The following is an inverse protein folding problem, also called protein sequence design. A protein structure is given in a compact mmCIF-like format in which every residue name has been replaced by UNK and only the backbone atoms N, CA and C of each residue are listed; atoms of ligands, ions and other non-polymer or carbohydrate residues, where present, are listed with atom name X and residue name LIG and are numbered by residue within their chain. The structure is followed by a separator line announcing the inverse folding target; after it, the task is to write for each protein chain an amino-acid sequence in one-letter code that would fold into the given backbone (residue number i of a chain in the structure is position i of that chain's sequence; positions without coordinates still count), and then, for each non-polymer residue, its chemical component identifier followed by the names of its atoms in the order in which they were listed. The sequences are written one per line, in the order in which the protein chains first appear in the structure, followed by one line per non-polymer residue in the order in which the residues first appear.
data_IF_067735804525
#
_entry.id   IF_067735804525
#
_cell.length_a   1.000
_cell.length_b   1.000
_cell.length_c   1.000
_cell.angle_alpha   90.00
_cell.angle_beta   90.00
_cell.angle_gamma   90.00
#
_symmetry.space_group_name_H-M   'P 1'
#
loop_
_entity.id
_entity.type
_entity.pdbx_description
1 polymer ?
#
# COMPACT_ATOMS: atom_id res chain seq x y z
N UNK A 1 -32.21 -41.55 -4.82
CA UNK A 1 -31.47 -40.78 -3.80
C UNK A 1 -30.17 -40.33 -3.96
N UNK A 2 -30.10 -39.33 -4.33
CA UNK A 2 -29.19 -38.27 -5.08
C UNK A 2 -27.69 -38.27 -4.44
N UNK A 3 -26.50 -38.73 -4.75
CA UNK A 3 -25.47 -38.58 -4.59
C UNK A 3 -24.68 -37.09 -5.05
N UNK A 4 -24.56 -36.50 -3.51
CA UNK A 4 -23.86 -35.14 -3.75
C UNK A 4 -22.69 -35.48 -3.91
N UNK A 5 -22.10 -34.65 -5.29
CA UNK A 5 -20.81 -34.91 -5.67
C UNK A 5 -19.87 -33.68 -4.40
N UNK A 6 -19.01 -33.75 -4.01
CA UNK A 6 -17.95 -33.14 -3.28
C UNK A 6 -17.50 -32.32 -4.30
N UNK A 7 -17.55 -31.12 -4.03
CA UNK A 7 -17.35 -29.66 -5.51
C UNK A 7 -15.50 -30.36 -4.54
N UNK A 8 -14.88 -30.22 -5.57
CA UNK A 8 -13.80 -30.17 -5.08
C UNK A 8 -12.86 -29.14 -5.11
N UNK A 9 -12.43 -28.87 -3.61
CA UNK A 9 -12.01 -27.66 -2.96
C UNK A 9 -10.32 -27.68 -3.05
N UNK A 10 -9.68 -28.06 -4.19
CA UNK A 10 -8.85 -27.99 -5.19
C UNK A 10 -9.02 -26.78 -6.16
N UNK A 11 -10.09 -26.64 -6.90
CA UNK A 11 -10.30 -25.74 -7.67
C UNK A 11 -9.43 -23.93 -6.92
N UNK A 12 -10.86 -23.88 -5.80
CA UNK A 12 -10.25 -22.11 -5.27
C UNK A 12 -8.81 -22.39 -4.70
N UNK A 13 -8.43 -23.19 -4.26
CA UNK A 13 -7.01 -22.69 -3.99
C UNK A 13 -5.75 -22.65 -5.15
N UNK A 14 -5.95 -23.69 -6.40
CA UNK A 14 -5.57 -23.36 -7.38
C UNK A 14 -5.69 -22.26 -7.94
N UNK A 15 -6.56 -21.61 -8.02
CA UNK A 15 -6.71 -20.14 -9.01
C UNK A 15 -6.24 -19.21 -8.17
N UNK A 16 -6.08 -19.39 -6.73
CA UNK A 16 -5.65 -18.19 -6.20
C UNK A 16 -4.52 -17.89 -6.06
N UNK A 17 -3.22 -20.32 -6.31
CA UNK A 17 -1.75 -19.51 -6.67
C UNK A 17 -1.30 -19.51 -8.30
N UNK A 18 -2.17 -19.48 -8.74
CA UNK A 18 -1.94 -19.27 -10.32
C UNK A 18 -2.40 -17.33 -10.23
N UNK A 19 -2.99 -16.74 -9.65
CA UNK A 19 -2.91 -15.32 -9.57
C UNK A 19 -1.96 -14.66 -9.09
N UNK A 20 -1.62 -15.38 -8.50
CA UNK A 20 -0.17 -15.17 -7.04
C UNK A 20 0.99 -15.61 -8.30
N UNK A 21 1.02 -16.48 -8.96
CA UNK A 21 2.30 -16.05 -9.99
C UNK A 21 2.11 -15.68 -11.16
N UNK A 22 1.33 -15.47 -11.78
CA UNK A 22 1.07 -14.09 -12.59
C UNK A 22 1.16 -12.53 -12.22
N UNK A 23 0.22 -12.37 -11.10
CA UNK A 23 0.59 -11.35 -10.35
C UNK A 23 2.63 -10.56 -10.28
N UNK A 24 3.15 -12.03 -9.83
CA UNK A 24 4.91 -11.82 -9.56
C UNK A 24 5.21 -11.74 -10.91
N UNK A 25 4.84 -12.42 -11.80
CA UNK A 25 5.51 -12.63 -13.05
C UNK A 25 5.17 -10.90 -13.93
N UNK A 26 3.86 -10.41 -13.98
CA UNK A 26 3.81 -9.01 -14.64
C UNK A 26 3.83 -8.24 -13.43
N UNK A 27 3.91 -8.53 -12.23
CA UNK A 27 5.02 -7.27 -11.76
C UNK A 27 6.82 -7.14 -11.89
N UNK A 28 7.18 -8.15 -11.87
CA UNK A 28 8.80 -8.71 -12.57
C UNK A 28 9.09 -7.60 -13.86
N UNK A 29 8.00 -8.10 -14.71
CA UNK A 29 8.12 -7.91 -16.15
C UNK A 29 8.02 -6.28 -16.05
N UNK A 30 7.07 -5.89 -15.65
CA UNK A 30 6.59 -4.18 -15.78
C UNK A 30 8.18 -3.85 -14.73
N UNK A 31 8.81 -4.23 -13.95
CA UNK A 31 9.36 -3.51 -13.30
C UNK A 31 10.75 -3.43 -14.00
N UNK A 32 11.25 -4.18 -14.93
CA UNK A 32 12.52 -4.32 -15.62
C UNK A 32 11.99 -3.35 -17.34
N UNK A 33 10.72 -3.21 -17.63
CA UNK A 33 10.90 -2.55 -18.64
C UNK A 33 10.48 -0.97 -18.53
N UNK A 34 10.18 -0.87 -17.42
CA UNK A 34 10.09 0.32 -16.62
C UNK A 34 11.10 1.17 -15.91
N UNK A 35 12.27 -0.06 -15.57
CA UNK A 35 13.38 0.89 -14.98
C UNK A 35 14.21 1.59 -15.53
N UNK A 36 14.50 1.79 -17.03
CA UNK A 36 15.10 2.85 -17.60
C UNK A 36 14.43 4.07 -18.06
N UNK A 37 12.99 4.12 -18.02
CA UNK A 37 12.32 5.22 -17.93
C UNK A 37 12.01 5.63 -16.87
N UNK A 38 11.68 5.13 -15.25
CA UNK A 38 12.19 5.60 -13.97
C UNK A 38 13.34 5.98 -14.12
N UNK A 39 14.50 5.67 -14.25
CA UNK A 39 15.88 6.23 -14.45
C UNK A 39 15.59 7.82 -14.93
N UNK A 40 15.61 7.69 -16.00
CA UNK A 40 15.29 8.95 -16.79
C UNK A 40 14.49 10.13 -16.16
N UNK A 41 12.90 9.24 -15.85
CA UNK A 41 12.16 10.17 -14.99
C UNK A 41 13.37 10.95 -13.96
N UNK A 42 13.67 9.84 -13.36
CA UNK A 42 14.63 10.63 -12.03
C UNK A 42 15.49 11.50 -12.24
N UNK A 43 16.13 11.07 -13.43
CA UNK A 43 17.74 12.36 -13.82
C UNK A 43 16.80 13.79 -14.13
N UNK A 44 15.77 13.58 -14.98
CA UNK A 44 14.65 14.90 -15.49
C UNK A 44 13.86 15.67 -13.84
N UNK A 45 13.56 14.64 -12.81
CA UNK A 45 13.50 15.35 -11.85
C UNK A 45 14.03 16.00 -10.86
N UNK A 46 15.35 15.68 -11.11
CA UNK A 46 16.96 16.25 -10.64
C UNK A 46 17.02 17.27 -11.03
N UNK A 47 16.92 17.83 -12.34
CA UNK A 47 17.38 18.54 -12.88
C UNK A 47 15.91 19.88 -12.15
N UNK A 48 14.53 19.62 -12.55
CA UNK A 48 13.74 20.17 -11.42
C UNK A 48 14.30 20.62 -10.01
N UNK A 49 14.38 19.40 -9.23
CA UNK A 49 14.94 19.81 -7.87
C UNK A 49 16.36 21.00 -8.19
N UNK A 50 17.11 20.75 -8.75
CA UNK A 50 18.35 21.45 -8.64
C UNK A 50 18.30 23.01 -9.13
N UNK A 51 17.20 23.28 -10.12
CA UNK A 51 16.36 24.29 -10.27
C UNK A 51 15.80 25.32 -9.17
N UNK A 52 15.15 24.55 -9.19
CA UNK A 52 13.95 25.04 -7.58
C UNK A 52 15.00 25.22 -5.85
N UNK A 53 15.70 24.27 -5.91
CA UNK A 53 16.43 24.74 -5.06
C UNK A 53 17.40 25.73 -5.31
N UNK A 54 18.32 25.89 -6.54
CA UNK A 54 18.99 26.92 -6.69
C UNK A 54 17.87 28.39 -6.75
N UNK A 55 16.34 28.59 -7.03
CA UNK A 55 16.12 29.63 -6.90
C UNK A 55 16.06 30.30 -5.00
N UNK A 56 15.13 29.29 -4.69
CA UNK A 56 15.72 28.85 -3.19
C UNK A 56 16.88 29.51 -2.46
N UNK A 57 17.72 28.84 -3.03
CA UNK A 57 18.78 29.11 -2.56
C UNK A 57 19.66 30.75 -2.59
N UNK A 58 19.79 31.46 -3.91
CA UNK A 58 19.58 32.47 -4.50
C UNK A 58 18.41 33.55 -3.27
N UNK A 59 17.19 33.67 -2.88
CA UNK A 59 16.17 33.88 -2.06
C UNK A 59 17.48 34.25 -1.02
N UNK A 60 17.86 32.85 0.00
CA UNK A 60 18.14 32.88 0.92
C UNK A 60 19.59 33.42 1.01
N UNK A 61 20.31 33.54 0.02
CA UNK A 61 21.35 34.35 -0.03
C UNK A 61 21.43 36.12 0.31
N UNK A 62 20.27 36.62 -0.30
CA UNK A 62 19.64 37.73 -0.03
C UNK A 62 19.38 38.28 2.23
N UNK A 63 19.11 37.14 1.92
CA UNK A 63 18.62 37.76 4.01
C UNK A 63 19.87 37.60 4.13
N UNK A 64 19.98 38.73 5.36
CA UNK A 64 20.90 38.61 6.94
C UNK A 64 20.29 38.53 8.05
N UNK A 65 20.20 36.97 8.02
CA UNK A 65 19.52 36.77 9.35
C UNK A 65 20.56 36.71 10.73
N UNK A 66 20.38 37.45 11.82
CA UNK A 66 21.12 37.20 12.60
C UNK A 66 21.14 35.80 13.57
N UNK A 67 22.13 35.20 13.59
CA UNK A 67 22.50 33.64 13.56
C UNK A 67 22.08 33.79 15.88
N UNK A 68 21.52 32.14 15.93
CA UNK A 68 21.28 32.79 17.56
C UNK A 68 22.78 32.90 18.26
N UNK A 69 22.47 33.31 19.02
CA UNK A 69 23.68 34.15 20.26
C UNK A 69 23.16 33.23 21.65
N UNK A 70 23.96 32.72 22.27
CA UNK A 70 24.08 32.09 23.67
C UNK A 70 24.30 33.06 24.29
N UNK A 71 22.94 33.65 25.29
CA UNK A 71 23.12 34.69 26.08
C UNK A 71 22.74 34.01 27.22
N UNK A 72 24.42 34.48 27.78
CA UNK A 72 25.04 34.46 29.37
C UNK A 72 24.88 35.47 30.04
N UNK A 73 24.00 36.38 30.08
CA UNK A 73 24.49 37.57 30.40
C UNK A 73 23.55 37.45 32.01
N UNK A 74 24.15 38.00 33.04
CA UNK A 74 24.07 38.03 34.65
C UNK A 74 23.92 36.52 35.20
N UNK A 75 24.80 36.35 36.37
CA UNK A 75 24.89 35.13 37.35
C UNK A 75 23.70 34.85 37.39
N UNK A 76 23.29 33.84 37.41
CA UNK A 76 21.85 32.80 37.14
C UNK A 76 21.50 33.49 38.72
N UNK A 77 20.28 34.41 38.16
CA UNK A 77 19.28 35.03 39.83
C UNK A 77 18.74 33.81 40.26
N UNK A 78 19.19 33.69 41.73
CA UNK A 78 19.06 32.90 42.74
C UNK A 78 17.11 32.34 42.43
N UNK A 79 17.08 31.07 41.97
CA UNK A 79 15.98 30.87 41.50
C UNK A 79 15.56 30.46 40.10
N UNK A 80 16.24 30.46 39.40
CA UNK A 80 15.92 29.82 37.91
C UNK A 80 16.25 28.59 38.04
N UNK A 81 15.43 27.83 37.13
CA UNK A 81 15.70 26.44 37.15
C UNK A 81 16.81 25.93 36.40
N UNK A 82 17.71 25.54 35.96
CA UNK A 82 18.90 25.23 35.16
C UNK A 82 18.42 23.59 34.40
N UNK A 83 19.13 23.15 33.39
CA UNK A 83 18.96 22.46 32.19
C UNK A 83 20.11 21.63 32.45
N UNK A 84 20.62 20.67 32.51
CA UNK A 84 22.16 19.71 32.39
C UNK A 84 21.61 18.91 30.69
N UNK A 85 22.96 18.87 30.53
CA UNK A 85 23.04 18.23 28.86
C UNK A 85 25.00 17.31 29.63
N UNK A 86 24.20 16.43 29.53
CA UNK A 86 25.27 14.97 29.62
C UNK A 86 26.24 14.46 27.84
N UNK A 87 27.38 14.30 27.99
CA UNK A 87 27.80 13.97 26.64
C UNK A 87 28.78 12.37 26.82
N UNK A 88 28.10 11.17 26.14
CA UNK A 88 28.75 10.12 26.16
C UNK A 88 29.93 10.02 25.50
N UNK A 89 30.81 11.15 24.62
CA UNK A 89 32.04 11.35 24.04
C UNK A 89 32.87 11.41 25.55
N UNK A 90 32.60 11.57 26.41
CA UNK A 90 33.66 12.06 27.69
C UNK A 90 33.81 13.52 27.72
N UNK A 91 32.89 14.56 26.98
CA UNK A 91 33.07 15.75 26.87
C UNK A 91 32.34 16.56 28.35
N UNK A 92 32.59 18.00 28.59
CA UNK A 92 32.23 18.11 30.31
C UNK A 92 30.58 18.20 30.26
N UNK A 93 29.56 18.34 31.60
CA UNK A 93 28.38 18.42 31.48
C UNK A 93 28.66 19.92 31.08
N UNK A 94 27.53 20.14 29.99
CA UNK A 94 26.64 21.62 30.22
C UNK A 94 25.96 22.05 30.89
N UNK A 95 25.64 22.93 31.68
CA UNK A 95 24.48 23.77 32.34
C UNK A 95 24.32 24.86 32.24
N UNK A 96 22.81 25.27 31.36
CA UNK A 96 22.23 26.05 31.54
C UNK A 96 20.99 26.88 32.01
N UNK A 97 20.81 27.61 32.44
CA UNK A 97 19.30 28.49 32.61
C UNK A 97 18.18 27.99 31.76
N UNK A 98 17.69 27.16 32.09
CA UNK A 98 15.90 27.18 31.41
C UNK A 98 14.74 28.00 31.53
N UNK A 99 14.83 28.71 30.37
CA UNK A 99 14.01 29.44 30.22
C UNK A 99 12.49 28.88 29.84
N UNK A 100 11.38 29.46 31.32
CA UNK A 100 10.03 29.02 31.24
C UNK A 100 9.21 30.00 30.18
N UNK A 101 8.54 29.01 29.16
CA UNK A 101 7.41 29.85 28.30
C UNK A 101 6.62 29.95 29.03
N UNK A 102 5.96 31.26 28.87
CA UNK A 102 5.15 31.58 29.60
C UNK A 102 3.16 30.46 29.22
N UNK A 103 2.75 30.97 30.36
CA UNK A 103 1.43 29.66 29.96
C UNK A 103 0.59 30.64 29.42
N UNK A 104 -0.51 29.32 27.70
CA UNK A 104 -1.01 29.90 27.10
C UNK A 104 -2.46 29.12 27.35
N UNK A 105 -3.76 29.83 27.50
CA UNK A 105 -5.01 29.46 27.59
C UNK A 105 -4.99 28.20 26.17
N UNK A 106 -5.13 26.74 26.70
CA UNK A 106 -5.81 25.53 26.14
C UNK A 106 -6.87 25.38 25.70
N UNK A 107 -7.00 25.10 24.58
CA UNK A 107 -9.04 25.16 23.94
C UNK A 107 -9.12 23.58 23.94
N UNK A 108 -10.71 23.39 24.50
CA UNK A 108 -10.86 22.12 24.19
C UNK A 108 -10.43 21.02 23.19
N UNK A 109 -10.73 20.05 23.05
CA UNK A 109 -10.22 18.96 22.08
C UNK A 109 -11.91 18.77 21.21
N UNK A 110 -11.16 19.17 19.98
CA UNK A 110 -12.26 18.93 19.09
C UNK A 110 -11.58 18.50 17.81
N UNK A 111 -12.36 17.53 16.92
CA UNK A 111 -11.89 17.14 15.73
C UNK A 111 -12.76 17.91 14.61
N UNK A 112 -11.89 18.37 13.44
CA UNK A 112 -12.56 18.56 11.96
C UNK A 112 -13.50 18.39 11.52
N UNK A 113 -14.72 18.47 11.36
CA UNK A 113 -16.02 18.33 11.04
C UNK A 113 -16.64 19.27 9.67
N UNK A 114 -17.15 18.45 9.03
CA UNK A 114 -18.20 19.25 8.04
C UNK A 114 -18.92 20.17 8.32
N UNK A 115 -19.44 21.49 7.87
CA UNK A 115 -20.21 21.35 8.00
C UNK A 115 -21.38 21.50 6.99
N UNK A 116 -22.93 20.88 7.24
CA UNK A 116 -24.00 20.93 6.41
C UNK A 116 -25.41 21.05 6.82
N UNK A 117 -26.08 21.72 5.87
CA UNK A 117 -27.43 22.70 6.02
C UNK A 117 -28.42 21.27 5.75
N UNK A 118 -28.03 20.54 5.08
CA UNK A 118 -28.89 19.35 5.05
C UNK A 118 -28.42 18.01 5.09
N UNK A 119 -29.14 16.55 5.22
CA UNK A 119 -28.19 15.50 5.81
C UNK A 119 -28.04 14.97 4.42
N UNK A 120 -26.71 14.24 4.52
CA UNK A 120 -26.14 14.08 3.40
C UNK A 120 -26.24 12.25 4.08
N UNK A 121 -26.53 11.16 2.87
CA UNK A 121 -26.38 9.46 2.72
C UNK A 121 -24.96 9.47 2.19
N UNK A 122 -24.44 8.43 3.55
CA UNK A 122 -23.64 7.35 3.50
C UNK A 122 -23.76 6.24 3.75
N UNK A 123 -22.99 4.91 2.48
CA UNK A 123 -22.93 4.23 1.79
C UNK A 123 -22.00 3.50 3.09
N UNK A 124 -22.79 1.90 3.87
CA UNK A 124 -21.94 1.72 5.22
C UNK A 124 -20.42 0.96 4.58
N UNK A 125 -19.35 1.32 5.44
CA UNK A 125 -17.85 0.73 5.04
C UNK A 125 -17.98 -0.51 5.43
N UNK A 126 -17.51 -0.88 4.43
CA UNK A 126 -17.52 -2.70 4.42
C UNK A 126 -16.18 -2.86 4.70
N UNK A 127 -14.87 -2.31 4.85
CA UNK A 127 -13.64 -2.87 5.09
C UNK A 127 -13.04 -1.30 5.97
N UNK A 128 -12.47 -1.41 7.20
CA UNK A 128 -12.04 -0.56 8.08
C UNK A 128 -10.24 -0.53 7.39
N UNK A 129 -10.47 1.03 7.13
CA UNK A 129 -9.42 2.13 6.41
C UNK A 129 -7.43 2.62 7.31
N UNK A 130 -8.32 2.25 8.79
CA UNK A 130 -7.70 2.67 10.14
C UNK A 130 -7.83 1.93 11.66
N UNK A 131 -6.70 1.99 11.90
CA UNK A 131 -7.00 1.63 13.08
C UNK A 131 -6.91 2.67 14.23
N UNK A 132 -7.58 2.72 15.02
CA UNK A 132 -7.70 4.07 16.06
C UNK A 132 -6.19 4.06 17.19
N UNK A 133 -5.06 4.39 17.00
CA UNK A 133 -4.27 4.53 18.13
C UNK A 133 -4.53 5.30 19.43
N UNK A 134 -4.74 4.60 20.45
CA UNK A 134 -4.83 4.67 21.92
C UNK A 134 -4.04 4.99 23.00
N UNK A 135 -2.87 4.55 22.31
CA UNK A 135 -1.78 4.76 22.98
C UNK A 135 -1.35 3.26 23.49
N UNK A 136 -0.04 3.06 23.42
CA UNK A 136 1.03 1.97 23.84
C UNK A 136 0.72 1.40 24.86
N UNK A 137 -0.07 1.95 25.83
CA UNK A 137 -0.21 1.59 27.26
C UNK A 137 -1.49 0.87 26.93
N UNK A 138 -2.35 1.54 26.75
CA UNK A 138 -3.92 0.73 26.50
C UNK A 138 -3.63 -0.33 25.58
N UNK A 139 -3.34 -0.32 24.34
CA UNK A 139 -2.69 -2.16 23.72
C UNK A 139 -2.43 -2.38 24.51
N UNK A 140 -1.16 -2.65 24.96
CA UNK A 140 -1.19 -3.59 26.23
C UNK A 140 -1.98 -4.00 27.40
N UNK A 141 -2.82 -3.85 27.50
CA UNK A 141 -3.62 -3.83 28.48
C UNK A 141 -4.93 -4.91 27.82
N UNK A 142 -5.44 -4.12 26.56
CA UNK A 142 -6.53 -4.75 26.05
C UNK A 142 -6.45 -5.26 24.43
N UNK A 143 -5.77 -6.49 24.20
CA UNK A 143 -5.89 -6.27 22.86
C UNK A 143 -7.26 -7.36 21.98
N UNK A 144 -8.03 -7.22 23.12
CA UNK A 144 -9.44 -7.55 22.88
C UNK A 144 -10.53 -6.73 22.20
N UNK A 145 -10.44 -6.03 22.50
CA UNK A 145 -11.29 -4.49 21.36
C UNK A 145 -10.39 -4.54 20.68
N UNK A 146 -9.17 -4.68 19.94
CA UNK A 146 -8.47 -4.70 18.69
C UNK A 146 -9.58 -5.91 17.78
N UNK A 147 -9.29 -7.26 18.23
CA UNK A 147 -9.65 -7.98 17.59
C UNK A 147 -11.16 -7.94 17.67
N UNK A 148 -12.15 -7.76 18.54
CA UNK A 148 -13.86 -6.79 18.02
C UNK A 148 -13.73 -6.34 16.82
N UNK A 149 -12.61 -4.91 16.94
CA UNK A 149 -13.38 -3.88 16.22
C UNK A 149 -12.82 -4.51 14.72
N UNK A 150 -11.93 -5.42 14.84
CA UNK A 150 -11.22 -6.23 13.38
C UNK A 150 -12.95 -7.01 12.69
N UNK A 151 -13.16 -7.31 13.97
CA UNK A 151 -13.65 -9.16 13.50
C UNK A 151 -15.57 -8.12 13.29
N UNK A 152 -16.03 -7.04 13.11
CA UNK A 152 -16.89 -6.05 13.05
C UNK A 152 -16.40 -5.43 11.15
N UNK A 153 -15.82 -5.81 10.87
CA UNK A 153 -15.42 -5.39 9.56
C UNK A 153 -15.23 -6.74 8.74
N UNK A 154 -15.47 -8.12 9.03
CA UNK A 154 -15.36 -9.37 8.90
C UNK A 154 -13.81 -9.67 9.09
N UNK A 155 -13.02 -8.75 9.53
CA UNK A 155 -11.33 -8.98 9.36
C UNK A 155 -10.38 -8.26 8.06
N UNK A 156 -11.31 -7.58 7.46
CA UNK A 156 -10.92 -6.54 6.32
C UNK A 156 -10.31 -5.34 7.18
N UNK A 157 -9.26 -5.22 6.52
CA UNK A 157 -8.05 -4.32 7.65
C UNK A 157 -7.70 -3.52 6.00
N UNK A 158 -7.54 -2.29 5.81
CA UNK A 158 -7.28 -1.77 4.52
C UNK A 158 -5.26 -2.21 4.69
N UNK A 159 -5.12 -2.59 3.92
CA UNK A 159 -3.18 -2.82 3.70
C UNK A 159 -3.00 -4.14 4.42
N UNK A 160 -4.01 -5.43 5.17
CA UNK A 160 -3.61 -6.49 5.76
C UNK A 160 -3.90 -7.19 4.24
N UNK A 161 -2.50 -7.64 3.61
CA UNK A 161 -2.33 -8.45 2.28
C UNK A 161 -1.58 -9.42 2.55
N UNK A 162 -1.53 -10.53 2.02
CA UNK A 162 -1.24 -12.30 1.15
C UNK A 162 0.18 -11.39 0.13
N UNK A 163 -0.72 -10.63 -0.42
CA UNK A 163 -0.15 -9.84 -2.15
C UNK A 163 0.43 -8.47 -2.19
N UNK A 164 1.18 -8.02 -2.48
CA UNK A 164 1.75 -6.86 -2.48
C UNK A 164 0.62 -5.45 -3.09
N UNK A 165 1.19 -4.38 -3.76
CA UNK A 165 0.29 -3.33 -4.18
C UNK A 165 -0.28 -3.77 -5.43
N UNK A 166 -1.65 -3.26 -6.33
CA UNK A 166 -2.22 -3.74 -7.30
C UNK A 166 -2.70 -2.14 -7.11
N UNK A 167 -2.70 -1.93 -8.81
CA UNK A 167 -2.90 -0.12 -9.32
C UNK A 167 -4.00 -1.29 -10.44
N UNK A 168 -4.48 0.13 -10.98
CA UNK A 168 -5.73 -0.38 -12.21
C UNK A 168 -4.87 -0.72 -13.38
N UNK A 169 -3.92 -0.40 -13.61
CA UNK A 169 -3.00 -0.85 -14.79
C UNK A 169 -2.44 -2.31 -14.95
N UNK A 170 -1.64 -2.92 -13.38
CA UNK A 170 -1.16 -4.01 -13.35
C UNK A 170 -3.08 -5.04 -12.85
N UNK A 171 -4.24 -4.74 -12.64
CA UNK A 171 -5.13 -5.10 -12.76
C UNK A 171 -6.13 -5.64 -14.07
N UNK A 172 -5.84 -4.91 -14.89
CA UNK A 172 -6.22 -4.58 -15.89
C UNK A 172 -5.59 -6.23 -16.85
N UNK A 173 -3.96 -6.07 -16.40
CA UNK A 173 -2.92 -6.60 -17.43
C UNK A 173 -3.35 -8.15 -16.19
N UNK A 174 -3.45 -8.27 -14.91
CA UNK A 174 -3.93 -9.54 -14.09
C UNK A 174 -5.12 -10.15 -14.97
N UNK A 175 -6.06 -9.27 -14.94
CA UNK A 175 -7.12 -10.00 -15.50
C UNK A 175 -7.47 -10.64 -16.82
N UNK A 176 -6.92 -10.28 -17.81
CA UNK A 176 -6.52 -10.33 -19.02
C UNK A 176 -5.32 -11.51 -18.92
N UNK A 177 -4.54 -12.01 -18.48
CA UNK A 177 -3.41 -12.60 -18.52
C UNK A 177 -4.54 -14.01 -17.87
N UNK A 178 -5.05 -14.39 -16.55
CA UNK A 178 -5.59 -14.88 -15.98
C UNK A 178 -6.57 -15.75 -17.07
N UNK A 179 -7.33 -15.00 -17.53
CA UNK A 179 -8.51 -14.85 -18.99
C UNK A 179 -7.78 -15.59 -19.76
N UNK A 180 -6.27 -16.22 -20.24
CA UNK A 180 -6.06 -17.25 -20.98
C UNK A 180 -5.83 -18.28 -20.72
N UNK A 181 -5.77 -18.23 -19.32
CA UNK A 181 -6.19 -19.82 -18.75
C UNK A 181 -7.57 -20.12 -18.45
N UNK A 182 -8.59 -19.02 -18.87
CA UNK A 182 -9.67 -20.10 -18.80
C UNK A 182 -10.33 -20.64 -20.25
N UNK A 183 -9.68 -20.76 -21.22
CA UNK A 183 -9.97 -21.21 -22.62
C UNK A 183 -8.72 -22.28 -22.85
N UNK A 184 -8.14 -22.54 -22.11
CA UNK A 184 -7.22 -23.71 -22.13
C UNK A 184 -7.47 -24.88 -21.22
N UNK A 185 -8.33 -24.32 -20.47
CA UNK A 185 -8.87 -25.65 -19.16
C UNK A 185 -10.29 -25.93 -19.46
N UNK A 186 -11.31 -25.89 -20.94
CA UNK A 186 -12.14 -26.09 -21.03
C UNK A 186 -11.83 -27.49 -21.78
N UNK A 187 -10.54 -28.25 -22.32
CA UNK A 187 -10.57 -29.22 -22.57
C UNK A 187 -9.46 -30.47 -22.49
N UNK A 188 -9.49 -30.25 -20.89
CA UNK A 188 -8.60 -31.62 -20.12
C UNK A 188 -9.08 -32.20 -19.12
N UNK A 189 -10.36 -32.30 -19.11
CA UNK A 189 -11.21 -33.10 -18.41
C UNK A 189 -10.79 -34.77 -18.60
N UNK A 190 -9.73 -34.73 -18.57
CA UNK A 190 -8.73 -36.33 -17.53
C UNK A 190 -7.70 -37.10 -18.86
N UNK A 191 -6.88 -36.49 -18.41
CA UNK A 191 -5.62 -37.79 -18.38
C UNK A 191 -4.65 -37.79 -17.28
N UNK A 192 -3.79 -38.93 -16.69
CA UNK A 192 -3.19 -38.67 -15.74
C UNK A 192 -2.01 -38.09 -16.14
N UNK A 193 -1.63 -38.11 -14.80
CA UNK A 193 0.19 -37.27 -14.58
C UNK A 193 1.43 -37.93 -14.66
N UNK A 194 1.64 -38.67 -15.75
CA UNK A 194 3.05 -39.04 -15.65
C UNK A 194 3.89 -39.07 -17.01
N UNK A 195 3.63 -38.53 -18.30
CA UNK A 195 4.31 -38.13 -19.59
C UNK A 195 3.95 -36.79 -19.73
N UNK A 196 4.28 -35.60 -19.37
CA UNK A 196 4.75 -34.62 -19.97
C UNK A 196 5.67 -34.11 -19.84
N UNK A 197 7.31 -34.52 -19.96
CA UNK A 197 8.55 -33.66 -19.38
C UNK A 197 9.32 -33.52 -21.12
N UNK A 198 9.13 -33.68 -21.91
CA UNK A 198 9.67 -33.52 -22.96
C UNK A 198 9.03 -32.72 -24.17
N UNK A 199 8.20 -31.62 -24.29
CA UNK A 199 7.37 -30.77 -25.18
C UNK A 199 8.15 -29.39 -24.63
N UNK A 200 9.03 -29.17 -24.88
CA UNK A 200 10.32 -27.59 -24.33
C UNK A 200 10.57 -27.15 -25.30
N UNK A 201 10.55 -27.85 -27.09
CA UNK A 201 11.47 -27.19 -27.64
C UNK A 201 10.72 -27.44 -29.26
N UNK A 202 9.51 -26.57 -29.63
CA UNK A 202 8.67 -25.86 -30.60
C UNK A 202 8.06 -24.53 -31.39
N UNK A 203 8.47 -24.07 -29.80
CA UNK A 203 7.57 -22.56 -29.90
C UNK A 203 8.52 -21.06 -30.37
N UNK A 204 9.52 -21.70 -30.96
CA UNK A 204 10.36 -20.43 -31.59
C UNK A 204 10.12 -20.04 -32.71
N UNK A 205 8.77 -20.52 -33.65
CA UNK A 205 9.02 -20.20 -34.70
C UNK A 205 7.11 -20.25 -35.34
N UNK A 206 6.64 -18.93 -34.71
CA UNK A 206 5.90 -18.21 -35.72
C UNK A 206 5.34 -16.91 -35.33
N UNK A 207 5.91 -15.93 -35.47
CA UNK A 207 5.37 -14.89 -35.54
C UNK A 207 4.99 -14.09 -36.72
N UNK A 208 4.35 -14.18 -37.29
CA UNK A 208 3.22 -13.86 -38.44
C UNK A 208 1.68 -14.63 -38.72
N UNK A 209 0.87 -14.30 -37.63
CA UNK A 209 -0.11 -13.91 -38.48
C UNK A 209 -0.98 -13.14 -37.24
N UNK A 210 -1.23 -11.63 -37.48
CA UNK A 210 -2.38 -11.17 -37.03
C UNK A 210 -3.39 -10.69 -38.19
N UNK A 211 -4.30 -11.45 -37.73
CA UNK A 211 -5.73 -11.18 -38.12
C UNK A 211 -6.93 -12.65 -37.35
N UNK A 212 -7.99 -12.52 -36.89
CA UNK A 212 -8.90 -13.02 -36.73
C UNK A 212 -8.91 -13.59 -35.24
N UNK A 213 -8.15 -12.99 -34.12
CA UNK A 213 -8.72 -13.57 -32.93
C UNK A 213 -10.70 -13.07 -32.33
N UNK A 214 -10.89 -13.67 -32.45
CA UNK A 214 -12.64 -13.64 -31.68
C UNK A 214 -12.62 -12.56 -30.57
N UNK A 215 -13.71 -11.69 -30.61
CA UNK A 215 -13.24 -10.94 -29.28
C UNK A 215 -13.14 -11.56 -27.92
N UNK A 216 -12.56 -11.35 -26.90
CA UNK A 216 -12.31 -12.30 -25.72
C UNK A 216 -13.43 -12.17 -24.96
N UNK A 217 -13.65 -13.23 -24.80
CA UNK A 217 -14.92 -13.47 -23.82
C UNK A 217 -15.08 -12.63 -22.65
N UNK A 218 -15.84 -12.24 -22.32
CA UNK A 218 -15.52 -11.44 -20.72
C UNK A 218 -14.95 -12.47 -19.93
N UNK A 219 -13.92 -12.40 -19.16
CA UNK A 219 -13.31 -12.48 -17.77
C UNK A 219 -14.98 -13.78 -17.16
N UNK A 220 -14.11 -14.35 -16.88
CA UNK A 220 -14.95 -15.46 -15.90
C UNK A 220 -14.98 -15.16 -15.08
N UNK A 221 -16.80 -15.07 -13.94
CA UNK A 221 -16.62 -14.51 -12.31
C UNK A 221 -15.72 -14.97 -11.60
N UNK A 222 -15.36 -16.41 -11.72
CA UNK A 222 -14.39 -16.96 -11.56
C UNK A 222 -12.67 -16.39 -10.96
N UNK A 223 -12.40 -15.41 -12.11
CA UNK A 223 -12.10 -14.77 -12.24
C UNK A 223 -11.23 -13.69 -10.97
N UNK A 224 -12.91 -13.27 -10.87
CA UNK A 224 -12.80 -11.89 -9.71
C UNK A 224 -12.93 -12.69 -8.57
N UNK A 225 -13.62 -13.58 -8.31
CA UNK A 225 -13.61 -14.20 -6.73
C UNK A 225 -12.37 -14.49 -6.62
N UNK A 226 -11.49 -15.21 -7.21
CA UNK A 226 -10.09 -15.30 -7.17
C UNK A 226 -8.92 -14.32 -6.84
N UNK A 227 -9.84 -12.80 -7.49
CA UNK A 227 -8.51 -11.94 -6.97
C UNK A 227 -9.39 -11.22 -5.93
N UNK A 228 -10.31 -11.01 -5.75
CA UNK A 228 -11.10 -10.49 -4.88
C UNK A 228 -10.21 -11.25 -3.05
N UNK A 229 -10.39 -12.54 -3.45
CA UNK A 229 -9.90 -13.44 -2.13
C UNK A 229 -8.31 -12.80 -2.03
N UNK A 230 -7.53 -12.74 -2.98
CA UNK A 230 -6.15 -11.84 -2.53
C UNK A 230 -5.83 -10.59 -2.32
N UNK A 231 -7.12 -9.65 -2.40
CA UNK A 231 -7.07 -8.50 -2.48
C UNK A 231 -8.20 -8.08 -1.88
N UNK A 232 -8.68 -8.41 -0.72
CA UNK A 232 -9.97 -8.19 -0.18
C UNK A 232 -10.15 -6.44 0.14
N UNK A 233 -9.45 -6.03 0.61
CA UNK A 233 -9.45 -4.44 -0.06
C UNK A 233 -9.88 -3.56 -0.94
N UNK A 234 -9.49 -4.45 -2.13
CA UNK A 234 -10.09 -4.22 -2.95
C UNK A 234 -11.67 -3.89 -3.97
N UNK A 235 -12.06 -4.66 -2.83
CA UNK A 235 -13.65 -4.64 -2.94
C UNK A 235 -14.39 -6.69 -3.30
N UNK A 236 -15.42 -6.81 -3.49
CA UNK A 236 -15.88 -7.87 -3.98
C UNK A 236 -15.72 -8.12 -5.25
N UNK A 237 -16.06 -9.25 -5.27
CA UNK A 237 -15.82 -9.89 -6.84
C UNK A 237 -16.63 -9.38 -7.90
N UNK A 238 -18.09 -8.70 -7.74
CA UNK A 238 -18.57 -8.17 -8.20
C UNK A 238 -18.70 -6.40 -8.36
N UNK A 239 -17.96 -5.81 -7.17
CA UNK A 239 -17.23 -4.87 -7.30
C UNK A 239 -16.37 -4.34 -8.17
N UNK A 240 -15.23 -5.52 -8.01
CA UNK A 240 -13.55 -5.59 -9.10
C UNK A 240 -14.94 -6.04 -11.02
N UNK A 241 -15.73 -6.63 -10.70
CA UNK A 241 -16.27 -6.96 -11.80
C UNK A 241 -16.43 -5.63 -12.72
N UNK A 242 -17.30 -4.48 -12.18
CA UNK A 242 -17.45 -3.75 -12.49
C UNK A 242 -16.86 -2.36 -12.75
N UNK A 243 -15.24 -2.14 -12.05
CA UNK A 243 -14.29 -1.72 -12.43
C UNK A 243 -13.85 -1.70 -13.50
#
# INVERSE_FOLDING_TARGET
MGQTGKKSEKGPVCWRKRVKSEYMRLRQLKRFRRADEVKSMFSSNRQKILERTEILNQEWKQRRIQPVHILTSVSSLRGTRECSVTSDLDFPTQVIPLKTLNAVASVPIMYSWSPLQQNFMVEDETVLHNIPYMGDEVLDQDGTFIEELIKNYDGKVHGDRECGFINDEIFVELVNALGQYSDEDEDDDGDDPDDREDTQKGLEENREDKESRPPRKFPSDKIFEAISSMFPDKGTAEELKEK
#
